data_IF_437923733900
#
_entry.id   IF_437923733900
#
_cell.length_a   1.000
_cell.length_b   1.000
_cell.length_c   1.000
_cell.angle_alpha   90.00
_cell.angle_beta   90.00
_cell.angle_gamma   90.00
#
_symmetry.space_group_name_H-M   'P 1'
#
loop_
_entity.id
_entity.type
_entity.pdbx_description
1 polymer ?
#
# COMPACT_ATOMS: atom_id res chain seq x y z
N UNK A 1 -4.40 99.49 7.51
CA UNK A 1 -5.81 98.51 8.02
C UNK A 1 -5.12 97.52 7.67
N UNK A 2 -5.51 96.30 8.05
CA UNK A 2 -5.22 94.68 8.20
C UNK A 2 -5.87 94.45 7.17
N UNK A 3 -5.89 93.52 6.32
CA UNK A 3 -6.43 92.01 5.81
C UNK A 3 -6.13 91.21 6.15
N UNK A 4 -6.49 90.15 7.30
CA UNK A 4 -5.80 89.26 7.38
C UNK A 4 -7.18 88.11 6.37
N UNK A 5 -5.99 86.99 5.78
CA UNK A 5 -6.72 86.34 5.13
C UNK A 5 -5.97 84.74 5.86
N UNK A 6 -7.45 84.34 6.19
CA UNK A 6 -7.30 82.78 6.79
C UNK A 6 -6.96 81.48 5.78
N UNK A 7 -6.65 80.89 5.51
CA UNK A 7 -6.88 79.37 4.53
C UNK A 7 -6.47 78.35 5.28
N UNK A 8 -8.06 77.60 4.57
CA UNK A 8 -8.37 76.37 5.72
C UNK A 8 -7.29 75.26 5.21
N UNK A 9 -6.91 74.56 6.45
CA UNK A 9 -5.96 73.09 5.81
C UNK A 9 -6.99 72.41 5.90
N UNK A 10 -7.47 71.43 4.48
CA UNK A 10 -8.06 70.24 4.69
C UNK A 10 -7.59 69.34 4.65
N UNK A 11 -8.06 68.87 6.00
CA UNK A 11 -7.30 67.52 6.71
C UNK A 11 -8.14 66.06 6.32
N UNK A 12 -7.22 65.86 4.98
CA UNK A 12 -7.26 64.73 4.03
C UNK A 12 -7.34 63.65 5.25
N UNK A 13 -8.70 62.82 6.03
CA UNK A 13 -8.60 61.35 6.83
C UNK A 13 -8.78 60.73 4.90
N UNK A 14 -7.25 60.16 5.20
CA UNK A 14 -7.11 58.36 4.53
C UNK A 14 -7.88 57.27 5.75
N UNK A 15 -8.77 57.21 5.07
CA UNK A 15 -8.98 55.74 5.34
C UNK A 15 -8.64 54.62 5.05
N UNK A 16 -7.82 54.30 5.84
CA UNK A 16 -6.74 53.22 5.80
C UNK A 16 -8.16 52.25 5.68
N UNK A 17 -8.10 51.29 4.59
CA UNK A 17 -8.88 50.17 4.29
C UNK A 17 -8.41 49.22 5.10
N UNK A 18 -8.80 48.53 5.94
CA UNK A 18 -8.57 46.92 7.00
C UNK A 18 -8.01 46.06 5.94
N UNK A 19 -6.84 45.49 5.91
CA UNK A 19 -6.53 44.42 4.91
C UNK A 19 -7.58 43.63 5.20
N UNK A 20 -7.91 42.99 4.19
CA UNK A 20 -8.96 41.95 3.58
C UNK A 20 -8.67 40.77 4.50
N UNK A 21 -9.44 40.39 5.17
CA UNK A 21 -8.96 39.07 6.16
C UNK A 21 -8.84 37.91 5.52
N UNK A 22 -8.00 37.10 5.39
CA UNK A 22 -7.25 35.57 4.74
C UNK A 22 -8.47 34.99 4.67
N UNK A 23 -9.24 34.24 3.96
CA UNK A 23 -10.03 33.23 3.51
C UNK A 23 -8.95 31.78 3.87
N UNK A 24 -9.57 30.99 4.83
CA UNK A 24 -8.84 29.68 5.09
C UNK A 24 -10.05 28.78 4.49
N UNK A 25 -8.86 27.63 4.04
CA UNK A 25 -9.44 26.17 3.70
C UNK A 25 -9.46 25.80 4.88
N UNK A 26 -10.03 25.21 5.29
CA UNK A 26 -10.09 23.53 6.02
C UNK A 26 -10.58 22.23 5.89
N UNK A 27 -9.90 21.42 6.10
CA UNK A 27 -10.24 20.04 5.41
C UNK A 27 -10.70 18.92 7.19
N UNK A 28 -12.07 18.43 6.61
CA UNK A 28 -12.02 17.31 8.08
C UNK A 28 -12.38 16.18 6.84
N UNK A 29 -11.70 14.54 7.58
CA UNK A 29 -12.24 13.77 6.97
C UNK A 29 -13.00 12.64 8.12
N UNK A 30 -14.03 11.78 7.44
CA UNK A 30 -14.67 11.31 8.79
C UNK A 30 -15.30 9.95 7.97
N UNK A 31 -15.61 9.14 8.23
CA UNK A 31 -16.15 7.61 7.88
C UNK A 31 -17.53 7.53 8.46
N UNK A 32 -18.34 7.81 7.87
CA UNK A 32 -19.76 7.56 7.95
C UNK A 32 -20.51 6.04 7.89
N UNK A 33 -21.34 5.51 8.64
CA UNK A 33 -21.66 4.21 8.46
C UNK A 33 -23.57 4.43 8.29
N UNK A 34 -23.72 3.89 7.31
CA UNK A 34 -25.04 4.34 6.49
C UNK A 34 -25.91 3.02 6.15
N UNK A 35 -27.30 2.45 6.99
CA UNK A 35 -27.78 1.09 6.70
C UNK A 35 -26.92 0.17 7.49
N UNK A 36 -26.94 -1.02 7.38
CA UNK A 36 -26.60 -2.38 8.13
C UNK A 36 -25.37 -2.59 7.69
N UNK A 37 -24.65 -2.11 6.31
CA UNK A 37 -23.86 -2.73 5.51
C UNK A 37 -22.79 -1.51 5.07
N UNK A 38 -23.02 -0.67 4.99
CA UNK A 38 -22.68 0.33 3.94
C UNK A 38 -22.34 1.56 4.44
N UNK A 39 -21.22 1.92 3.65
CA UNK A 39 -20.33 2.97 4.43
C UNK A 39 -19.76 3.97 3.43
N UNK A 40 -19.31 5.10 3.80
CA UNK A 40 -18.68 6.23 2.98
C UNK A 40 -17.26 7.03 3.80
N UNK A 41 -16.25 7.65 3.24
CA UNK A 41 -15.56 8.26 3.49
C UNK A 41 -15.59 9.56 2.85
N UNK A 42 -15.69 10.87 3.58
CA UNK A 42 -15.83 12.07 3.43
C UNK A 42 -14.78 12.61 3.81
N UNK A 43 -14.54 13.54 2.89
CA UNK A 43 -13.41 14.09 2.91
C UNK A 43 -14.24 15.96 2.76
N UNK A 44 -14.32 16.51 3.60
CA UNK A 44 -15.12 18.14 3.22
C UNK A 44 -14.05 18.81 4.08
N UNK A 45 -13.77 19.77 2.31
CA UNK A 45 -13.22 21.07 2.82
C UNK A 45 -14.25 22.50 2.51
N UNK A 46 -14.12 23.05 3.88
CA UNK A 46 -14.95 24.20 4.31
C UNK A 46 -13.72 25.34 3.90
N UNK A 47 -14.38 26.41 3.21
CA UNK A 47 -14.11 27.66 3.29
C UNK A 47 -14.78 28.63 4.40
N UNK A 48 -13.89 29.25 5.31
CA UNK A 48 -13.81 30.24 5.92
C UNK A 48 -13.34 31.49 6.02
N UNK A 49 -14.11 32.48 6.29
CA UNK A 49 -13.72 33.71 6.33
C UNK A 49 -14.28 34.16 8.05
N UNK A 50 -13.33 34.55 9.13
CA UNK A 50 -13.76 34.81 10.13
C UNK A 50 -14.53 34.10 11.10
N UNK A 51 -13.99 32.43 10.59
CA UNK A 51 -14.83 31.47 11.70
C UNK A 51 -16.25 31.23 11.04
N UNK A 52 -16.92 31.87 10.01
CA UNK A 52 -17.71 31.71 9.38
C UNK A 52 -17.57 30.71 7.83
N UNK A 53 -18.55 29.54 7.80
CA UNK A 53 -18.47 29.02 6.76
C UNK A 53 -18.78 29.53 5.18
N UNK A 54 -18.15 29.93 4.26
CA UNK A 54 -18.68 30.78 3.32
C UNK A 54 -19.02 29.35 1.82
N UNK A 55 -18.65 28.94 2.22
CA UNK A 55 -18.87 27.19 1.29
C UNK A 55 -18.12 25.93 1.43
N UNK A 56 -19.03 25.30 1.39
CA UNK A 56 -18.12 23.81 1.63
C UNK A 56 -18.11 23.03 0.44
N UNK A 57 -16.92 22.25 0.15
CA UNK A 57 -17.08 20.63 -1.02
C UNK A 57 -16.72 19.83 -0.23
N UNK A 58 -17.58 18.58 -0.59
CA UNK A 58 -17.69 17.23 0.09
C UNK A 58 -17.36 16.05 -1.27
N UNK A 59 -15.99 15.67 -0.67
CA UNK A 59 -15.67 14.50 -1.92
C UNK A 59 -15.84 13.52 -1.01
N UNK A 60 -16.81 12.64 -1.22
CA UNK A 60 -17.23 11.36 -0.87
C UNK A 60 -16.87 9.75 -1.60
N UNK A 61 -16.57 9.27 -1.19
CA UNK A 61 -16.88 7.58 -2.00
C UNK A 61 -17.62 6.93 -0.79
N UNK A 62 -18.08 5.72 -1.47
CA UNK A 62 -19.38 4.90 -0.75
C UNK A 62 -19.46 3.88 -1.36
N UNK A 63 -19.76 2.73 -0.97
CA UNK A 63 -20.37 1.43 -1.20
C UNK A 63 -21.80 1.36 -0.45
N UNK A 64 -22.49 1.37 -1.54
CA UNK A 64 -23.91 0.78 -1.18
C UNK A 64 -24.27 -0.32 -0.68
N UNK A 65 -23.37 -1.10 -0.32
CA UNK A 65 -23.78 -2.73 0.09
C UNK A 65 -21.88 -3.02 0.37
N UNK A 66 -21.94 -3.84 1.48
CA UNK A 66 -20.64 -4.61 2.15
C UNK A 66 -19.93 -5.10 1.35
N UNK A 67 -18.65 -5.31 1.04
CA UNK A 67 -17.39 -5.50 -0.38
C UNK A 67 -18.09 -5.14 -1.71
N UNK A 68 -18.90 -3.93 -1.78
CA UNK A 68 -19.28 -3.62 -3.47
C UNK A 68 -18.55 -3.14 -4.13
N UNK A 69 -18.45 -2.47 -4.93
CA UNK A 69 -17.77 -1.56 -5.61
C UNK A 69 -17.98 -0.33 -5.22
N UNK A 70 -16.93 0.83 -4.94
CA UNK A 70 -16.63 1.96 -4.36
C UNK A 70 -17.33 2.63 -5.50
N UNK A 71 -17.71 4.01 -4.87
CA UNK A 71 -18.19 5.18 -6.34
C UNK A 71 -18.39 6.09 -5.64
N UNK A 72 -18.03 7.45 -5.92
CA UNK A 72 -17.24 8.94 -5.31
C UNK A 72 -18.65 9.70 -6.17
N UNK A 73 -18.62 10.88 -5.19
CA UNK A 73 -19.65 12.20 -5.43
C UNK A 73 -18.97 13.33 -5.06
N UNK A 74 -18.40 14.39 -6.02
CA UNK A 74 -18.36 15.39 -5.25
C UNK A 74 -19.58 16.44 -5.38
N UNK A 75 -20.08 16.93 -4.21
CA UNK A 75 -21.11 18.16 -4.08
C UNK A 75 -20.47 18.98 -3.62
N UNK A 76 -20.78 20.16 -3.87
CA UNK A 76 -20.96 21.41 -3.36
C UNK A 76 -21.79 21.90 -2.37
N UNK A 77 -21.70 22.16 -1.42
CA UNK A 77 -22.65 22.29 0.12
C UNK A 77 -22.74 23.63 -0.18
N UNK A 78 -23.76 24.33 0.29
CA UNK A 78 -24.24 25.94 0.60
C UNK A 78 -24.75 26.16 1.85
N UNK A 79 -24.52 26.71 2.89
CA UNK A 79 -24.88 27.20 4.02
C UNK A 79 -26.19 27.63 3.76
N UNK A 80 -26.80 27.47 4.46
CA UNK A 80 -28.32 28.03 4.75
C UNK A 80 -29.17 27.56 6.60
N UNK A 81 -29.30 28.22 7.25
CA UNK A 81 -30.34 28.35 8.39
C UNK A 81 -29.16 27.44 9.56
N UNK A 82 -27.94 27.53 9.43
CA UNK A 82 -26.73 26.83 10.63
C UNK A 82 -26.95 25.37 9.93
N UNK A 83 -27.42 25.03 8.64
CA UNK A 83 -26.67 24.03 8.15
C UNK A 83 -25.93 24.19 6.48
N UNK A 84 -25.09 23.16 6.39
CA UNK A 84 -24.29 22.89 4.91
C UNK A 84 -25.32 21.68 4.04
N UNK A 85 -25.75 22.04 3.26
CA UNK A 85 -26.54 21.02 2.44
C UNK A 85 -26.23 21.27 0.76
N UNK A 86 -26.54 20.36 0.24
CA UNK A 86 -26.07 19.97 -1.10
C UNK A 86 -26.70 18.32 -1.71
N UNK A 87 -26.57 18.48 -2.94
CA UNK A 87 -27.06 17.43 -4.14
C UNK A 87 -26.32 17.00 -5.19
N UNK A 88 -26.21 16.07 -5.30
CA UNK A 88 -25.35 15.49 -6.71
C UNK A 88 -25.43 14.12 -7.19
N UNK A 89 -25.49 13.68 -8.35
CA UNK A 89 -25.28 12.12 -8.59
C UNK A 89 -23.59 11.54 -8.55
N UNK A 90 -23.76 10.22 -8.25
CA UNK A 90 -22.17 9.94 -8.38
C UNK A 90 -21.61 9.25 -9.31
N UNK A 91 -20.06 9.63 -9.46
CA UNK A 91 -19.30 9.62 -10.80
C UNK A 91 -19.69 8.40 -11.82
N UNK A 92 -19.18 7.06 -10.93
CA UNK A 92 -19.62 6.36 -11.85
C UNK A 92 -20.65 5.07 -12.10
N UNK A 93 -21.78 4.98 -11.16
CA UNK A 93 -23.51 4.78 -11.48
C UNK A 93 -24.62 5.69 -11.63
N UNK A 94 -23.38 7.20 -11.21
CA UNK A 94 -24.84 7.83 -11.24
C UNK A 94 -26.28 8.28 -10.83
N UNK A 95 -25.63 7.56 -9.47
CA UNK A 95 -26.62 7.51 -8.17
C UNK A 95 -27.06 8.68 -7.49
N UNK A 96 -28.13 9.13 -7.35
CA UNK A 96 -28.62 10.32 -6.53
C UNK A 96 -27.60 10.44 -5.18
N UNK A 97 -27.45 11.73 -4.95
CA UNK A 97 -26.55 11.31 -3.23
C UNK A 97 -26.99 12.89 -3.23
N UNK A 98 -28.03 13.13 -1.38
CA UNK A 98 -27.93 14.25 -1.42
C UNK A 98 -26.95 14.15 0.57
N UNK A 99 -26.28 15.52 0.95
CA UNK A 99 -25.83 15.38 1.81
C UNK A 99 -26.00 16.69 3.03
N UNK A 100 -26.24 16.87 4.23
CA UNK A 100 -26.52 17.71 4.93
C UNK A 100 -26.11 17.80 6.24
N UNK A 101 -25.29 18.99 6.92
CA UNK A 101 -25.00 19.10 8.53
C UNK A 101 -24.69 19.96 8.71
N UNK A 102 -24.37 19.62 10.44
CA UNK A 102 -24.74 20.91 10.78
C UNK A 102 -23.42 20.98 11.74
N UNK A 103 -22.77 22.11 12.13
CA UNK A 103 -21.89 22.44 13.02
C UNK A 103 -22.63 22.08 14.77
N UNK A 104 -22.10 21.16 15.62
CA UNK A 104 -22.04 21.10 16.78
C UNK A 104 -21.17 21.18 17.82
N UNK A 105 -20.86 22.04 18.12
CA UNK A 105 -19.78 22.13 19.61
C UNK A 105 -20.39 21.87 21.50
N UNK A 106 -19.44 20.79 21.65
CA UNK A 106 -19.64 19.86 22.78
C UNK A 106 -18.31 20.61 23.93
N UNK A 107 -18.79 21.35 24.20
CA UNK A 107 -17.62 22.26 24.73
C UNK A 107 -16.59 22.86 23.97
N UNK A 108 -15.62 22.42 23.73
CA UNK A 108 -14.38 22.70 22.94
C UNK A 108 -14.16 21.48 21.41
N UNK A 109 -14.89 20.45 21.68
CA UNK A 109 -14.92 19.63 20.70
C UNK A 109 -15.92 20.02 19.75
N UNK A 110 -15.55 20.13 18.43
CA UNK A 110 -16.40 20.07 16.92
C UNK A 110 -16.77 18.94 16.54
N UNK A 111 -18.42 18.94 16.64
CA UNK A 111 -19.13 17.51 16.25
C UNK A 111 -19.61 17.64 14.88
N UNK A 112 -20.19 16.96 14.07
CA UNK A 112 -21.20 17.07 13.03
C UNK A 112 -22.53 15.94 13.15
N UNK A 113 -23.44 16.51 12.66
CA UNK A 113 -24.84 15.59 12.47
C UNK A 113 -25.50 16.29 11.41
N UNK A 114 -26.21 14.92 10.64
CA UNK A 114 -26.55 15.22 9.43
C UNK A 114 -27.67 14.34 9.19
N UNK A 115 -27.57 14.45 7.82
CA UNK A 115 -28.49 13.35 7.01
C UNK A 115 -27.51 13.09 5.70
N UNK A 116 -27.37 11.91 5.36
CA UNK A 116 -26.83 11.53 4.30
C UNK A 116 -28.01 10.45 3.68
N UNK A 117 -27.96 10.94 2.07
CA UNK A 117 -29.27 10.02 1.33
C UNK A 117 -27.94 10.30 -0.34
N UNK A 118 -28.15 8.22 -0.16
CA UNK A 118 -27.60 8.02 -1.25
C UNK A 118 -28.68 6.87 -1.97
N UNK A 119 -28.87 7.09 -3.79
CA UNK A 119 -30.45 6.75 -4.21
C UNK A 119 -31.25 6.72 -3.46
N UNK A 120 -31.87 5.59 -2.72
CA UNK A 120 -33.01 5.27 -1.81
C UNK A 120 -32.91 5.28 -0.27
N UNK A 121 -31.60 5.02 -0.11
CA UNK A 121 -31.03 4.90 1.56
C UNK A 121 -31.07 6.32 1.81
N UNK A 122 -31.19 6.23 3.15
CA UNK A 122 -31.68 7.89 4.04
C UNK A 122 -31.04 7.55 5.54
N UNK A 123 -30.34 8.32 5.81
CA UNK A 123 -29.31 8.22 7.34
C UNK A 123 -29.22 9.22 7.78
N UNK A 124 -29.22 9.36 9.10
CA UNK A 124 -28.93 10.40 10.04
C UNK A 124 -27.64 9.98 10.23
N UNK A 125 -26.86 10.45 10.21
CA UNK A 125 -25.59 10.76 11.16
C UNK A 125 -25.24 11.65 12.19
N UNK A 126 -23.90 11.11 13.22
CA UNK A 126 -23.30 11.88 14.14
C UNK A 126 -21.67 11.68 13.97
N UNK A 127 -20.71 12.41 14.00
CA UNK A 127 -19.50 12.35 14.07
C UNK A 127 -19.24 13.53 15.26
N UNK A 128 -18.40 12.28 16.26
CA UNK A 128 -18.00 13.48 17.23
C UNK A 128 -16.21 13.71 17.38
N UNK A 129 -16.09 14.84 17.81
CA UNK A 129 -14.42 14.99 18.26
C UNK A 129 -13.78 14.99 16.57
N UNK A 130 -14.39 15.87 15.91
CA UNK A 130 -13.88 16.27 14.20
C UNK A 130 -12.80 17.07 14.60
N UNK A 131 -11.75 15.93 13.75
CA UNK A 131 -9.99 16.50 13.84
C UNK A 131 -10.30 17.59 12.89
N UNK A 132 -9.20 18.46 12.50
CA UNK A 132 -9.37 19.62 11.12
C UNK A 132 -8.24 19.76 10.95
N UNK A 133 -7.52 19.71 9.46
CA UNK A 133 -6.47 20.18 8.99
C UNK A 133 -6.42 20.77 7.85
N UNK A 134 -5.23 21.97 7.84
CA UNK A 134 -5.00 22.36 6.62
C UNK A 134 -5.33 21.60 5.15
N UNK A 135 -5.36 22.53 3.98
CA UNK A 135 -5.13 22.00 2.77
C UNK A 135 -3.78 20.61 2.66
N UNK A 136 -2.53 21.89 2.97
CA UNK A 136 -1.49 21.60 2.61
C UNK A 136 -0.82 19.92 3.73
N UNK A 137 -1.64 20.42 4.93
CA UNK A 137 -1.41 19.08 6.10
C UNK A 137 -2.41 17.65 5.32
N UNK A 138 -3.10 17.86 4.94
CA UNK A 138 -3.86 17.01 4.44
C UNK A 138 -3.21 16.31 2.90
N UNK A 139 -3.02 16.99 1.99
CA UNK A 139 -2.06 16.55 1.53
C UNK A 139 -0.83 16.07 1.79
N UNK A 140 -0.17 16.48 2.84
CA UNK A 140 0.85 15.30 2.68
C UNK A 140 0.54 14.42 3.60
N UNK A 141 -0.80 13.93 3.91
CA UNK A 141 -1.27 12.84 4.20
C UNK A 141 -1.71 11.89 3.57
N UNK A 142 -1.81 12.22 2.70
CA UNK A 142 -2.02 11.51 1.07
C UNK A 142 -1.09 10.03 1.03
N UNK A 143 -1.26 8.88 1.52
CA UNK A 143 -0.95 7.93 1.06
C UNK A 143 -0.34 7.20 0.09
N UNK A 144 0.69 7.20 -1.25
CA UNK A 144 0.69 6.60 -2.13
C UNK A 144 1.24 5.48 -2.32
N UNK A 145 0.45 4.67 -2.81
CA UNK A 145 2.23 3.11 -3.64
C UNK A 145 2.88 3.58 -3.88
N UNK A 146 4.74 3.43 -3.04
CA UNK A 146 5.74 3.69 -3.83
C UNK A 146 5.95 3.17 -5.14
N UNK A 147 6.42 4.22 -5.59
CA UNK A 147 6.94 3.38 -7.49
C UNK A 147 8.49 4.60 -7.96
N UNK A 148 9.73 3.35 -7.62
CA UNK A 148 10.72 3.69 -8.40
C UNK A 148 10.96 3.92 -9.70
N UNK A 149 11.23 4.31 -10.47
CA UNK A 149 11.14 4.18 -11.49
C UNK A 149 12.91 3.46 -12.25
N UNK A 150 13.84 4.00 -11.25
CA UNK A 150 15.52 4.25 -11.55
C UNK A 150 16.01 3.97 -9.83
N UNK A 151 15.68 2.68 -9.41
CA UNK A 151 16.20 2.40 -7.52
C UNK A 151 17.97 2.39 -7.93
N UNK A 152 18.39 3.40 -6.86
CA UNK A 152 19.88 2.94 -6.80
C UNK A 152 20.48 1.36 -6.55
N UNK A 153 19.21 0.87 -5.61
CA UNK A 153 19.64 -0.60 -5.21
C UNK A 153 18.17 -1.09 -4.91
N UNK A 154 18.18 -2.03 -4.00
CA UNK A 154 16.91 -2.82 -4.10
C UNK A 154 16.64 -2.93 -2.49
N UNK A 155 17.21 -2.05 -1.59
CA UNK A 155 17.12 -1.63 -0.21
C UNK A 155 15.24 -1.23 -0.16
N UNK A 156 15.31 -0.65 -0.57
CA UNK A 156 13.87 0.60 0.06
C UNK A 156 13.07 0.03 -1.18
N UNK A 157 13.35 -0.57 -2.67
CA UNK A 157 11.88 -1.22 -3.24
C UNK A 157 12.99 -2.99 -3.82
N UNK A 158 11.78 -4.08 -3.96
CA UNK A 158 11.89 -5.34 -4.51
C UNK A 158 12.42 -5.40 -5.63
N UNK A 159 13.32 -6.37 -6.12
CA UNK A 159 13.41 -6.65 -7.06
C UNK A 159 12.50 -7.66 -8.08
N UNK A 160 11.88 -8.03 -7.18
CA UNK A 160 10.18 -8.75 -8.19
C UNK A 160 9.30 -7.97 -8.04
N UNK A 161 9.07 -6.91 -7.28
CA UNK A 161 7.91 -5.97 -7.45
C UNK A 161 7.87 -5.11 -8.40
N UNK A 162 6.89 -5.25 -9.22
CA UNK A 162 6.94 -4.03 -10.23
C UNK A 162 5.12 -2.82 -9.94
N UNK A 163 5.95 -1.96 -9.91
CA UNK A 163 4.24 -1.07 -9.39
C UNK A 163 3.98 -0.46 -11.00
N UNK A 164 2.80 -0.49 -11.60
CA UNK A 164 2.26 0.13 -12.29
C UNK A 164 1.06 1.24 -12.10
N UNK A 165 0.95 2.71 -12.21
CA UNK A 165 0.54 3.22 -12.38
C UNK A 165 -0.67 3.59 -13.32
N UNK A 166 -2.12 3.68 -13.59
CA UNK A 166 -2.37 3.22 -14.78
C UNK A 166 -3.85 4.34 -14.43
N UNK A 167 -4.58 5.23 -15.31
CA UNK A 167 -6.05 5.72 -15.21
C UNK A 167 -7.13 4.57 -14.87
N UNK A 168 -8.15 5.34 -13.98
CA UNK A 168 -8.77 4.37 -14.14
C UNK A 168 -9.32 3.68 -15.08
N UNK A 169 -9.95 4.36 -16.63
CA UNK A 169 -10.29 3.58 -17.58
C UNK A 169 -8.94 2.73 -18.10
N UNK A 170 -8.30 2.80 -18.05
CA UNK A 170 -7.03 2.05 -18.74
C UNK A 170 -6.77 0.59 -18.12
N UNK A 171 -7.43 0.55 -16.83
CA UNK A 171 -7.48 -0.98 -16.16
C UNK A 171 -7.44 -1.77 -16.93
N UNK A 172 -8.67 -1.99 -17.58
CA UNK A 172 -8.47 -3.30 -18.89
C UNK A 172 -7.51 -3.77 -19.59
N UNK A 173 -7.00 -2.74 -20.26
CA UNK A 173 -6.21 -2.77 -21.31
C UNK A 173 -4.70 -3.24 -20.74
N UNK A 174 -4.56 -2.39 -19.61
CA UNK A 174 -3.56 -2.95 -18.34
C UNK A 174 -3.10 -4.90 -17.95
N UNK A 175 -4.54 -4.95 -17.89
CA UNK A 175 -5.14 -6.42 -17.60
C UNK A 175 -4.69 -7.48 -18.62
N UNK A 176 -5.11 -7.06 -19.37
CA UNK A 176 -4.98 -7.89 -21.07
C UNK A 176 -3.58 -7.99 -21.35
N UNK A 177 -2.64 -6.79 -21.24
CA UNK A 177 -1.36 -7.17 -20.89
C UNK A 177 -0.42 -8.07 -19.80
N UNK A 178 -0.81 -7.80 -18.71
CA UNK A 178 -0.42 -8.27 -17.83
C UNK A 178 -0.67 -10.12 -17.90
N UNK A 179 -1.74 -10.27 -18.65
CA UNK A 179 -1.96 -11.95 -19.09
C UNK A 179 -1.20 -12.30 -19.86
N UNK A 180 -0.09 -11.60 -20.89
CA UNK A 180 0.76 -11.99 -21.26
C UNK A 180 2.25 -12.14 -21.00
N UNK A 181 2.38 -11.56 -19.56
CA UNK A 181 3.74 -11.46 -19.19
C UNK A 181 4.20 -12.16 -17.71
N UNK A 182 3.34 -13.63 -17.88
CA UNK A 182 4.29 -14.76 -16.88
C UNK A 182 4.08 -13.78 -15.96
N UNK A 183 3.23 -13.07 -15.05
CA UNK A 183 3.43 -12.02 -13.82
C UNK A 183 2.40 -12.82 -12.22
N UNK A 184 2.72 -12.32 -11.49
CA UNK A 184 1.84 -13.01 -10.22
C UNK A 184 0.99 -11.34 -9.52
N UNK A 185 -0.12 -11.88 -9.96
CA UNK A 185 -1.04 -10.61 -9.08
C UNK A 185 -1.70 -10.65 -7.88
N UNK A 186 -1.70 -9.37 -6.48
CA UNK A 186 -1.98 -10.09 -6.12
C UNK A 186 -3.65 -9.40 -5.74
N UNK A 187 -4.85 -9.93 -5.09
CA UNK A 187 -5.74 -9.77 -5.55
C UNK A 187 -6.15 -8.48 -4.80
N UNK A 188 -5.61 -7.50 -3.56
CA UNK A 188 -5.78 -7.49 -2.45
C UNK A 188 -4.78 -6.22 -3.02
N UNK A 189 -3.71 -5.86 -3.11
CA UNK A 189 -2.51 -4.87 -4.02
C UNK A 189 -2.91 -4.42 -5.00
N UNK A 190 -3.63 -5.08 -6.11
CA UNK A 190 -3.75 -4.63 -7.04
C UNK A 190 -5.11 -4.35 -8.25
N UNK A 191 -6.36 -5.19 -7.53
CA UNK A 191 -7.57 -5.07 -8.39
C UNK A 191 -9.11 -4.16 -7.50
N UNK A 192 -8.63 -4.10 -5.96
CA UNK A 192 -9.51 -3.06 -5.51
C UNK A 192 -9.30 -2.00 -5.86
N UNK A 193 -10.45 -1.03 -6.40
CA UNK A 193 -10.18 0.65 -6.06
C UNK A 193 -10.93 1.12 -5.09
N UNK A 194 -9.90 1.70 -4.28
CA UNK A 194 -10.42 1.88 -3.03
C UNK A 194 -10.82 4.00 -3.51
N UNK A 195 -10.72 4.24 -2.46
CA UNK A 195 -11.26 5.99 -2.19
C UNK A 195 -10.45 6.52 -2.91
N UNK A 196 -9.05 6.50 -2.80
CA UNK A 196 -7.53 7.48 -2.55
C UNK A 196 -7.53 7.18 -4.22
N UNK A 197 -7.58 5.54 -4.81
CA UNK A 197 -7.76 5.68 -6.41
C UNK A 197 -8.95 6.24 -6.87
N UNK A 198 -9.94 6.49 -6.63
CA UNK A 198 -11.39 7.17 -7.08
C UNK A 198 -10.91 8.94 -7.02
N UNK A 199 -10.51 9.05 -6.18
CA UNK A 199 -9.62 10.69 -5.78
C UNK A 199 -8.59 11.12 -6.89
N UNK A 200 -8.15 10.34 -6.75
CA UNK A 200 -6.16 10.37 -7.90
C UNK A 200 -6.73 10.16 -8.98
N UNK A 201 -8.12 9.69 -9.38
CA UNK A 201 -8.20 9.06 -10.89
C UNK A 201 -7.38 8.47 -11.55
N UNK A 202 -6.88 7.63 -11.01
CA UNK A 202 -6.03 6.30 -10.98
C UNK A 202 -5.43 5.50 -9.88
N UNK A 203 -5.52 4.28 -10.26
CA UNK A 203 -4.68 3.54 -9.52
C UNK A 203 -3.31 3.03 -9.65
N UNK A 204 -2.73 2.73 -8.67
CA UNK A 204 -1.28 2.17 -8.86
C UNK A 204 -1.72 0.41 -8.39
N UNK A 205 -1.27 -0.33 -9.10
CA UNK A 205 -1.13 -1.86 -9.12
C UNK A 205 -0.15 -2.24 -8.88
N UNK A 206 0.48 -3.37 -7.97
CA UNK A 206 1.83 -4.05 -7.18
C UNK A 206 1.57 -5.07 -7.96
N UNK A 207 2.58 -6.08 -8.75
CA UNK A 207 2.83 -7.73 -9.20
C UNK A 207 4.36 -8.12 -8.72
N UNK A 208 4.15 -9.12 -8.86
CA UNK A 208 5.42 -9.71 -8.95
C UNK A 208 5.48 -10.18 -10.15
N UNK A 209 6.78 -10.25 -10.55
CA UNK A 209 7.60 -10.72 -11.68
C UNK A 209 9.16 -11.24 -11.28
N UNK A 210 9.46 -12.12 -12.14
CA UNK A 210 10.71 -12.85 -12.61
C UNK A 210 12.11 -11.22 -12.25
N UNK A 211 12.21 -10.76 -11.74
CA UNK A 211 13.49 -9.68 -12.02
C UNK A 211 14.14 -9.44 -12.91
N UNK A 212 14.77 -11.06 -13.29
CA UNK A 212 15.42 -11.15 -15.11
C UNK A 212 14.77 -10.56 -16.24
N UNK A 213 13.09 -10.57 -16.21
CA UNK A 213 12.30 -9.90 -17.25
C UNK A 213 11.51 -8.50 -16.61
N UNK A 214 12.02 -8.06 -15.23
CA UNK A 214 11.46 -7.10 -14.10
C UNK A 214 11.55 -5.50 -15.33
N UNK A 215 12.90 -5.34 -15.68
CA UNK A 215 12.97 -4.17 -16.54
C UNK A 215 12.26 -4.18 -18.00
N UNK A 216 11.93 -5.34 -17.96
CA UNK A 216 11.42 -5.72 -19.61
C UNK A 216 10.16 -5.36 -19.32
N UNK A 217 9.60 -6.22 -18.55
CA UNK A 217 8.48 -5.82 -18.25
C UNK A 217 7.53 -4.50 -18.10
N UNK A 218 8.10 -3.46 -16.71
CA UNK A 218 8.41 -2.18 -16.63
C UNK A 218 8.40 -1.48 -18.21
N UNK A 219 8.94 -1.57 -19.06
CA UNK A 219 9.58 -1.22 -20.17
C UNK A 219 8.14 -1.12 -21.49
N UNK A 220 7.87 -2.25 -21.46
CA UNK A 220 6.59 -2.68 -22.11
C UNK A 220 5.11 -1.66 -21.23
N UNK A 221 5.39 -1.92 -19.88
CA UNK A 221 3.98 -1.33 -19.36
C UNK A 221 3.69 0.26 -19.97
N UNK A 222 4.89 0.81 -19.37
CA UNK A 222 5.36 2.62 -20.19
C UNK A 222 3.85 2.65 -21.57
N UNK A 223 4.12 1.94 -22.25
CA UNK A 223 3.62 1.75 -24.00
C UNK A 223 1.99 1.46 -23.82
N UNK A 224 1.77 0.59 -22.83
CA UNK A 224 0.42 0.68 -22.15
C UNK A 224 -0.31 1.79 -22.40
N UNK A 225 -1.41 1.92 -23.11
CA UNK A 225 -2.73 3.06 -22.95
C UNK A 225 -3.35 3.35 -21.94
N UNK A 226 -3.38 4.56 -21.67
CA UNK A 226 -3.78 4.63 -20.22
C UNK A 226 -2.64 4.40 -18.81
N UNK A 227 -1.39 4.14 -18.84
CA UNK A 227 -0.54 3.67 -18.29
C UNK A 227 0.01 5.31 -17.89
N UNK A 228 0.24 5.78 -16.63
CA UNK A 228 0.66 6.80 -16.30
C UNK A 228 2.46 6.92 -15.56
N UNK A 229 2.55 5.98 -15.19
CA UNK A 229 3.80 5.34 -14.63
C UNK A 229 4.31 4.01 -14.82
N UNK A 230 5.72 3.41 -14.47
CA UNK A 230 5.65 2.09 -13.97
C UNK A 230 7.14 2.37 -13.88
N UNK A 231 7.49 1.38 -12.98
CA UNK A 231 8.54 0.75 -12.13
C UNK A 231 8.52 0.06 -11.13
N UNK A 232 9.55 0.21 -10.03
CA UNK A 232 9.74 -0.92 -8.73
C UNK A 232 8.78 -0.52 -7.66
N UNK A 233 8.17 -1.23 -7.20
CA UNK A 233 7.33 -0.81 -5.89
C UNK A 233 7.42 -1.83 -4.63
N UNK A 234 6.70 -1.38 -4.11
CA UNK A 234 7.03 -2.55 -2.49
C UNK A 234 8.13 -3.06 -2.18
N UNK A 235 8.24 -2.73 -0.55
CA UNK A 235 9.41 -2.70 -0.20
C UNK A 235 10.20 -4.16 0.09
N UNK A 236 11.38 -3.94 0.35
CA UNK A 236 12.48 -5.36 0.33
C UNK A 236 12.57 -6.12 1.71
N UNK A 237 12.11 -7.13 1.82
CA UNK A 237 12.63 -7.83 3.22
C UNK A 237 14.12 -8.00 3.33
N UNK A 238 14.25 -6.77 3.83
CA UNK A 238 16.39 -6.72 4.29
C UNK A 238 16.28 -7.37 5.28
N UNK A 239 15.27 -7.57 5.98
CA UNK A 239 15.81 -8.05 7.58
C UNK A 239 16.36 -9.31 7.48
N UNK A 240 15.51 -10.44 6.19
CA UNK A 240 16.43 -11.60 6.24
C UNK A 240 16.67 -11.82 5.02
N UNK A 241 17.65 -10.14 4.69
CA UNK A 241 18.69 -10.46 3.50
C UNK A 241 19.93 -11.07 4.02
N UNK A 242 20.72 -12.08 2.73
CA UNK A 242 22.14 -11.63 2.63
C UNK A 242 22.68 -11.18 1.51
N UNK A 243 24.06 -10.64 1.47
CA UNK A 243 24.88 -9.85 0.22
C UNK A 243 26.35 -11.02 0.04
N UNK A 244 25.98 -11.56 -1.47
CA UNK A 244 26.98 -12.69 -1.78
C UNK A 244 27.99 -11.74 -3.13
N UNK A 245 29.63 -11.81 -2.79
CA UNK A 245 30.04 -11.63 -4.19
C UNK A 245 29.40 -11.87 -5.47
N UNK A 246 29.37 -11.48 -6.60
CA UNK A 246 28.98 -12.01 -7.48
C UNK A 246 29.73 -12.71 -8.34
N UNK A 247 31.10 -12.45 -8.33
CA UNK A 247 32.30 -13.33 -8.91
C UNK A 247 32.60 -14.26 -8.47
N UNK A 248 31.67 -15.08 -7.60
CA UNK A 248 31.80 -16.64 -6.74
C UNK A 248 29.95 -17.23 -7.42
N UNK A 249 29.19 -16.58 -7.63
CA UNK A 249 27.92 -16.90 -7.56
C UNK A 249 27.40 -16.51 -8.60
N UNK A 250 27.99 -16.26 -9.76
CA UNK A 250 27.13 -15.94 -11.58
C UNK A 250 28.03 -16.65 -12.82
N UNK A 251 26.99 -17.57 -13.02
CA UNK A 251 27.10 -18.10 -14.44
C UNK A 251 26.81 -17.06 -16.36
N UNK A 252 27.45 -16.65 -16.96
CA UNK A 252 27.31 -16.07 -17.81
C UNK A 252 26.69 -15.02 -17.66
N UNK A 253 26.88 -14.26 -16.82
CA UNK A 253 26.41 -13.11 -16.25
C UNK A 253 25.43 -12.90 -15.09
N UNK A 254 24.46 -14.22 -15.13
CA UNK A 254 23.34 -14.07 -14.05
C UNK A 254 23.43 -15.01 -12.76
N UNK A 255 22.86 -14.69 -11.82
CA UNK A 255 23.02 -15.84 -10.60
C UNK A 255 22.79 -17.57 -11.20
N UNK A 256 24.49 -18.00 -10.61
CA UNK A 256 24.16 -19.55 -10.95
C UNK A 256 23.55 -20.12 -9.90
N UNK A 257 21.63 -20.45 -10.44
CA UNK A 257 20.57 -21.15 -9.91
C UNK A 257 21.07 -22.27 -9.36
N UNK A 258 22.10 -23.01 -9.72
CA UNK A 258 22.24 -24.23 -9.94
C UNK A 258 23.23 -24.74 -8.49
N UNK A 259 24.41 -24.02 -8.52
CA UNK A 259 25.07 -23.36 -7.04
C UNK A 259 24.48 -22.99 -5.81
N UNK A 260 23.82 -21.99 -6.14
CA UNK A 260 22.69 -21.16 -5.00
C UNK A 260 21.37 -22.27 -4.95
N UNK A 261 21.09 -23.00 -5.06
CA UNK A 261 19.83 -24.20 -4.74
C UNK A 261 21.05 -25.11 -3.89
N UNK A 262 21.83 -25.59 -4.52
CA UNK A 262 22.51 -26.43 -3.71
C UNK A 262 23.28 -25.81 -2.83
N UNK A 263 23.72 -25.10 -2.47
CA UNK A 263 24.31 -24.19 -0.94
C UNK A 263 22.84 -23.66 -0.32
N UNK A 264 22.62 -22.68 -0.72
CA UNK A 264 21.33 -22.56 0.43
C UNK A 264 20.68 -23.34 1.49
N UNK A 265 20.42 -24.68 -0.05
CA UNK A 265 19.50 -25.85 0.26
C UNK A 265 20.84 -26.44 1.45
N UNK A 266 21.51 -26.54 1.13
CA UNK A 266 22.22 -27.81 2.45
C UNK A 266 22.72 -26.70 3.90
N UNK A 267 22.12 -25.24 3.73
CA UNK A 267 22.87 -24.74 4.53
C UNK A 267 21.45 -25.02 5.69
N UNK A 268 20.23 -24.82 4.80
CA UNK A 268 19.06 -24.59 5.47
C UNK A 268 18.56 -26.10 5.94
N UNK A 269 18.79 -27.33 5.29
CA UNK A 269 18.69 -28.56 5.57
C UNK A 269 19.48 -28.63 7.27
N UNK A 270 20.72 -28.10 7.61
CA UNK A 270 21.61 -28.36 8.64
C UNK A 270 20.59 -27.21 9.76
N UNK A 271 20.75 -25.96 9.48
CA UNK A 271 20.40 -24.99 10.48
C UNK A 271 18.65 -25.34 10.94
N UNK A 272 17.50 -26.35 9.83
CA UNK A 272 15.80 -26.90 10.50
C UNK A 272 16.32 -28.18 10.94
N UNK A 273 17.43 -28.81 10.86
CA UNK A 273 17.76 -30.58 10.83
C UNK A 273 16.57 -31.55 10.40
N UNK A 274 16.34 -30.83 9.73
CA UNK A 274 15.83 -31.18 8.49
C UNK A 274 16.27 -32.08 6.52
N UNK A 275 15.38 -32.85 6.11
CA UNK A 275 16.08 -33.35 5.18
C UNK A 275 15.37 -32.38 3.86
N UNK A 276 16.28 -31.98 2.86
CA UNK A 276 15.71 -31.21 1.60
C UNK A 276 14.69 -32.45 1.36
N UNK A 277 13.39 -32.27 0.68
CA UNK A 277 12.64 -33.28 -0.17
C UNK A 277 12.09 -32.55 -1.70
N UNK A 278 12.26 -31.80 -1.86
CA UNK A 278 12.07 -30.70 -3.01
C UNK A 278 12.52 -29.53 -3.62
N UNK A 279 12.73 -28.95 -4.81
CA UNK A 279 13.49 -27.83 -5.07
C UNK A 279 13.27 -27.54 -6.18
N UNK A 280 12.59 -26.03 -6.46
CA UNK A 280 12.27 -25.34 -7.66
C UNK A 280 12.26 -23.99 -7.68
N UNK A 281 12.65 -23.71 -8.73
CA UNK A 281 12.60 -22.27 -9.45
C UNK A 281 10.76 -21.77 -9.96
N UNK A 282 10.67 -20.86 -9.23
CA UNK A 282 9.47 -20.27 -10.11
C UNK A 282 9.63 -19.46 -10.76
N UNK A 283 9.12 -20.00 -12.50
CA UNK A 283 9.01 -18.94 -13.60
C UNK A 283 9.19 -17.30 -13.65
N UNK A 284 7.35 -17.60 -13.01
CA UNK A 284 6.84 -16.04 -13.18
C UNK A 284 7.39 -15.11 -11.77
N UNK A 285 8.03 -15.92 -10.78
CA UNK A 285 8.27 -14.89 -9.53
C UNK A 285 9.98 -14.69 -9.70
N UNK A 286 10.68 -16.09 -9.77
CA UNK A 286 12.04 -15.79 -9.87
C UNK A 286 12.51 -16.48 -8.92
N UNK A 287 11.52 -16.88 -7.79
CA UNK A 287 12.10 -17.44 -6.27
C UNK A 287 12.53 -18.81 -6.17
N UNK A 288 13.24 -19.07 -5.68
CA UNK A 288 13.97 -20.62 -5.02
C UNK A 288 12.97 -21.16 -4.45
N UNK A 289 12.54 -22.08 -4.56
CA UNK A 289 10.96 -22.65 -3.44
C UNK A 289 11.87 -24.10 -3.03
N UNK A 290 12.31 -24.48 -1.79
CA UNK A 290 12.67 -25.19 -1.23
C UNK A 290 12.35 -25.67 -0.10
N UNK A 291 11.79 -27.54 -0.41
CA UNK A 291 10.54 -28.21 0.70
C UNK A 291 11.37 -28.87 1.73
N UNK A 292 11.26 -29.03 2.88
CA UNK A 292 12.19 -29.62 3.72
C UNK A 292 10.92 -30.78 4.72
N UNK A 293 11.83 -31.90 5.43
CA UNK A 293 10.94 -32.48 6.38
C UNK A 293 12.00 -32.65 7.17
N UNK A 294 11.06 -32.91 8.71
CA UNK A 294 12.38 -33.10 9.63
C UNK A 294 10.63 -34.08 10.63
N UNK A 295 11.09 -34.73 11.66
CA UNK A 295 9.83 -35.17 12.70
C UNK A 295 9.58 -33.50 13.33
N UNK A 296 8.35 -33.95 13.75
CA UNK A 296 7.56 -32.56 14.26
C UNK A 296 8.65 -31.81 15.62
N UNK A 297 8.73 -31.05 15.88
CA UNK A 297 9.70 -30.41 17.06
C UNK A 297 8.19 -29.70 17.88
N UNK A 298 7.37 -29.62 17.24
CA UNK A 298 6.23 -29.03 18.34
C UNK A 298 5.32 -29.92 18.80
N UNK A 299 5.23 -31.26 17.93
CA UNK A 299 4.60 -32.05 18.72
C UNK A 299 5.38 -33.65 18.62
N UNK A 300 6.95 -33.75 19.83
CA UNK A 300 7.56 -34.44 19.78
C UNK A 300 6.84 -35.89 20.37
N UNK A 301 7.40 -36.80 19.89
CA UNK A 301 6.69 -38.19 20.25
C UNK A 301 5.35 -38.85 19.77
N UNK A 302 4.79 -37.80 19.20
CA UNK A 302 3.22 -37.99 18.01
C UNK A 302 3.13 -39.02 17.18
N UNK A 303 4.85 -38.77 16.13
CA UNK A 303 4.90 -39.68 15.15
C UNK A 303 4.56 -38.37 13.75
N UNK A 304 4.55 -37.30 14.05
CA UNK A 304 4.08 -36.26 12.71
C UNK A 304 5.19 -35.67 12.46
N UNK A 305 4.73 -34.79 11.29
CA UNK A 305 6.37 -34.64 9.82
C UNK A 305 5.66 -33.01 10.00
N UNK A 306 7.14 -32.34 10.18
CA UNK A 306 6.92 -30.80 9.59
C UNK A 306 6.94 -31.15 8.56
N UNK A 307 6.31 -30.34 7.47
CA UNK A 307 6.81 -29.90 6.28
C UNK A 307 7.20 -28.68 5.71
N UNK A 308 8.49 -28.01 5.85
CA UNK A 308 8.92 -26.70 5.63
C UNK A 308 9.09 -26.21 4.24
N UNK A 309 8.70 -24.86 3.75
CA UNK A 309 8.62 -25.04 2.83
C UNK A 309 8.99 -23.15 2.65
N UNK A 310 10.80 -22.96 2.29
CA UNK A 310 11.31 -21.83 2.55
C UNK A 310 11.53 -21.30 1.04
N UNK A 311 10.65 -19.71 0.92
CA UNK A 311 10.73 -19.32 -0.69
C UNK A 311 12.07 -18.35 -0.35
N UNK A 312 12.82 -18.37 -0.95
CA UNK A 312 14.08 -17.09 -1.59
C UNK A 312 14.36 -16.34 -2.68
N UNK A 313 14.49 -15.33 -2.64
CA UNK A 313 15.29 -14.29 -3.76
C UNK A 313 16.59 -14.30 -3.59
N UNK A 314 17.00 -14.58 -4.97
CA UNK A 314 18.46 -14.34 -5.48
C UNK A 314 18.88 -13.70 -6.73
N UNK A 315 18.96 -12.42 -6.41
CA UNK A 315 18.89 -11.51 -7.41
C UNK A 315 20.21 -10.23 -7.44
N UNK A 316 20.62 -9.71 -8.65
CA UNK A 316 21.21 -8.36 -8.38
C UNK A 316 20.90 -7.49 -7.56
N UNK A 317 22.09 -7.09 -6.40
CA UNK A 317 21.70 -6.13 -5.45
C UNK A 317 21.11 -4.59 -6.31
N UNK A 318 21.45 -4.34 -7.61
CA UNK A 318 21.22 -3.13 -8.46
C UNK A 318 20.56 -3.32 -9.80
N UNK A 319 19.76 -2.64 -9.90
CA UNK A 319 19.27 -2.87 -11.70
C UNK A 319 20.77 -2.47 -12.40
N UNK A 320 21.29 -3.17 -13.26
CA UNK A 320 21.96 -3.37 -14.21
C UNK A 320 23.37 -3.58 -13.72
N UNK A 321 24.02 -3.96 -12.44
CA UNK A 321 25.29 -4.21 -12.18
C UNK A 321 25.19 -5.49 -11.37
N UNK A 322 26.34 -6.33 -11.45
CA UNK A 322 26.90 -7.34 -11.52
C UNK A 322 27.67 -7.23 -10.51
N UNK A 323 27.69 -6.68 -9.36
CA UNK A 323 29.31 -6.67 -7.94
C UNK A 323 28.72 -7.55 -6.96
N UNK A 324 27.30 -7.79 -6.59
CA UNK A 324 26.58 -8.53 -5.85
C UNK A 324 25.42 -9.35 -6.12
N UNK A 325 24.86 -10.25 -5.29
CA UNK A 325 23.93 -10.75 -5.53
C UNK A 325 23.14 -11.07 -3.92
N UNK A 326 21.81 -9.76 -3.85
CA UNK A 326 20.68 -10.50 -2.43
C UNK A 326 20.59 -11.17 -3.02
N UNK A 327 20.29 -12.10 -1.23
CA UNK A 327 19.49 -13.51 -1.00
C UNK A 327 18.73 -13.25 -0.34
N UNK A 328 17.75 -12.92 -0.29
CA UNK A 328 16.55 -12.85 0.83
C UNK A 328 15.44 -14.06 1.08
N UNK A 329 15.20 -14.37 2.21
CA UNK A 329 14.14 -15.05 2.57
C UNK A 329 13.03 -14.54 2.45
N UNK A 330 11.58 -15.20 1.57
CA UNK A 330 10.66 -14.04 1.50
C UNK A 330 9.71 -14.85 2.22
N UNK A 331 9.76 -15.89 2.48
CA UNK A 331 8.36 -16.39 2.98
C UNK A 331 9.07 -17.59 3.60
N UNK A 332 8.44 -17.89 4.97
CA UNK A 332 8.69 -19.32 5.82
C UNK A 332 7.52 -19.42 5.48
N UNK A 333 6.97 -21.13 5.36
CA UNK A 333 5.57 -22.04 5.56
C UNK A 333 5.84 -23.36 6.39
N UNK A 334 5.39 -23.58 7.31
CA UNK A 334 5.47 -24.65 7.57
C UNK A 334 4.24 -25.15 7.88
N UNK A 335 3.85 -26.31 7.60
CA UNK A 335 2.83 -27.12 7.92
C UNK A 335 2.67 -28.73 8.38
N UNK A 336 2.03 -29.17 9.55
CA UNK A 336 2.09 -30.45 9.86
C UNK A 336 1.36 -31.62 9.30
N UNK A 337 2.04 -32.64 9.18
CA UNK A 337 0.91 -33.88 8.50
C UNK A 337 1.55 -35.14 8.99
N UNK A 338 0.48 -36.21 9.28
CA UNK A 338 0.95 -37.86 9.54
C UNK A 338 1.15 -38.39 8.31
N UNK A 339 2.35 -38.77 8.39
CA UNK A 339 2.99 -39.55 7.28
C UNK A 339 3.46 -40.68 7.91
N UNK A 340 2.65 -41.58 8.67
CA UNK A 340 2.76 -42.90 9.00
C UNK A 340 2.83 -44.01 8.17
N UNK A 341 2.96 -45.21 8.17
CA UNK A 341 2.54 -46.13 7.49
C UNK A 341 0.96 -46.41 7.59
N UNK A 342 0.05 -46.50 6.47
CA UNK A 342 -1.15 -46.14 6.21
C UNK A 342 -2.27 -44.99 7.35
N UNK A 343 -1.23 -44.09 7.22
CA UNK A 343 -1.78 -42.47 7.82
C UNK A 343 -2.79 -42.36 7.00
N UNK A 344 -4.06 -42.00 7.85
CA UNK A 344 -5.48 -41.73 7.68
C UNK A 344 -5.40 -39.75 8.07
N UNK A 345 -5.11 -39.81 9.08
CA UNK A 345 -5.52 -38.50 9.66
C UNK A 345 -4.56 -37.44 8.96
N UNK A 346 -6.09 -36.48 8.44
CA UNK A 346 -5.41 -35.14 7.76
C UNK A 346 -5.67 -34.08 8.84
N UNK A 347 -4.79 -33.22 8.43
CA UNK A 347 -3.98 -31.95 9.19
C UNK A 347 -4.66 -30.77 8.94
N UNK A 348 -5.95 -30.03 9.28
CA UNK A 348 -6.18 -28.58 8.81
C UNK A 348 -5.12 -27.52 9.08
N UNK A 349 -4.58 -26.91 8.46
CA UNK A 349 -3.90 -25.84 8.81
C UNK A 349 -5.01 -24.53 9.45
N UNK A 350 -4.59 -24.30 9.98
CA UNK A 350 -5.66 -22.93 11.11
C UNK A 350 -5.10 -21.79 9.99
N UNK A 351 -6.43 -20.95 9.01
CA UNK A 351 -6.62 -20.49 7.74
C UNK A 351 -6.61 -19.06 8.68
N UNK A 352 -5.55 -18.65 9.03
CA UNK A 352 -5.39 -17.00 9.71
C UNK A 352 -4.84 -16.03 8.68
N UNK A 353 -5.35 -15.25 8.57
CA UNK A 353 -5.01 -13.85 7.27
C UNK A 353 -3.50 -13.64 6.83
N UNK A 354 -2.79 -14.74 6.22
CA UNK A 354 -1.26 -14.53 5.81
C UNK A 354 -0.41 -15.62 6.92
N UNK A 355 -1.02 -16.33 7.57
CA UNK A 355 0.07 -17.05 8.27
C UNK A 355 -0.14 -18.71 8.97
N UNK A 356 -0.94 -19.09 8.17
CA UNK A 356 -1.53 -20.68 8.63
C UNK A 356 -0.80 -21.64 8.95
N UNK A 357 0.11 -21.82 10.11
CA UNK A 357 0.71 -23.27 10.20
C UNK A 357 1.25 -23.37 11.61
N UNK A 358 2.23 -23.88 11.14
CA UNK A 358 3.59 -24.03 12.62
C UNK A 358 4.86 -22.39 12.14
N UNK A 359 4.77 -21.81 13.31
CA UNK A 359 6.04 -20.90 13.28
C UNK A 359 7.59 -21.67 13.33
N UNK A 360 8.05 -20.99 11.99
CA UNK A 360 9.75 -21.15 11.62
C UNK A 360 10.01 -20.27 11.51
N UNK A 361 11.19 -19.40 12.82
CA UNK A 361 11.52 -18.42 12.80
C UNK A 361 12.74 -18.00 11.18
N UNK A 362 12.65 -16.88 10.73
CA UNK A 362 13.95 -17.02 10.08
C UNK A 362 14.69 -16.41 10.36
N UNK A 363 14.90 -15.74 11.90
CA UNK A 363 16.38 -15.34 11.97
C UNK A 363 17.88 -16.37 12.14
N UNK A 364 17.26 -17.46 12.50
CA UNK A 364 18.38 -18.66 12.92
C UNK A 364 18.83 -19.18 11.35
N UNK A 365 17.29 -19.02 10.50
CA UNK A 365 17.70 -19.65 9.06
C UNK A 365 19.03 -18.29 8.06
N UNK A 366 18.58 -17.01 8.65
CA UNK A 366 19.55 -15.77 7.88
C UNK A 366 21.08 -16.37 8.42
N UNK A 367 21.00 -16.13 10.08
CA UNK A 367 22.70 -16.31 10.56
C UNK A 367 22.98 -17.85 10.01
N UNK A 368 22.48 -18.81 9.49
CA UNK A 368 22.80 -19.87 9.29
C UNK A 368 23.27 -19.63 7.71
N UNK A 369 22.97 -18.70 7.02
CA UNK A 369 22.89 -18.98 5.63
C UNK A 369 24.45 -18.08 5.90
N UNK A 370 24.27 -16.70 6.34
CA UNK A 370 25.52 -15.97 7.29
C UNK A 370 26.68 -16.49 7.04
N UNK A 371 27.01 -17.87 7.66
CA UNK A 371 27.72 -18.13 8.00
C UNK A 371 28.28 -19.42 7.47
N UNK A 372 27.37 -20.00 7.02
CA UNK A 372 27.50 -20.99 5.62
C UNK A 372 27.76 -20.84 4.32
N UNK A 373 27.80 -19.88 4.09
CA UNK A 373 28.09 -18.65 2.79
C UNK A 373 29.00 -18.17 2.97
N UNK A 374 29.29 -17.76 4.25
CA UNK A 374 30.66 -16.35 4.40
C UNK A 374 29.81 -15.14 4.00
N UNK A 375 28.70 -14.75 3.87
CA UNK A 375 28.29 -13.63 3.66
C UNK A 375 27.75 -12.69 4.52
N UNK A 376 28.14 -11.40 4.59
CA UNK A 376 27.40 -10.74 5.30
C UNK A 376 25.57 -10.33 5.54
N UNK A 377 24.91 -10.64 6.37
CA UNK A 377 23.50 -10.64 6.88
C UNK A 377 23.40 -8.55 6.63
N UNK A 378 21.99 -8.69 6.91
CA UNK A 378 21.54 -7.13 6.50
C UNK A 378 21.48 -7.01 8.42
N UNK A 379 21.49 -5.65 9.12
CA UNK A 379 21.57 -5.07 10.44
C UNK A 379 20.44 -3.95 10.20
N UNK A 380 19.32 -4.45 10.40
CA UNK A 380 17.64 -3.70 10.31
C UNK A 380 18.13 -2.46 11.26
N UNK A 381 19.06 -2.47 12.47
CA UNK A 381 19.25 -1.46 13.16
C UNK A 381 19.59 -0.43 12.98
N UNK A 382 21.03 -0.51 12.45
CA UNK A 382 22.01 0.48 11.47
C UNK A 382 22.02 0.25 10.08
N UNK A 383 21.23 -0.22 9.11
CA UNK A 383 20.70 -0.10 7.86
C UNK A 383 22.29 -0.40 7.39
N UNK A 384 22.98 -1.68 7.17
CA UNK A 384 24.46 -2.09 6.71
C UNK A 384 24.27 -3.47 7.01
N UNK A 385 25.57 -3.70 6.12
CA UNK A 385 25.89 -5.18 6.05
C UNK A 385 26.71 -5.37 7.24
N UNK A 386 26.08 -6.71 8.08
CA UNK A 386 27.23 -7.14 8.75
C UNK A 386 27.50 -8.51 8.97
N UNK A 387 28.52 -9.05 9.18
CA UNK A 387 28.64 -10.37 9.26
C UNK A 387 28.52 -10.93 10.80
#
# INVERSE_FOLDING_TARGET
>A
MRKVIVQAIAVCLLVLAAPARAQTTVVTQSSISFGETAFAETVIKEKRRDGKVESAELDMCFQSERDGPWDRAVINLKPADGELSGSGVSQLKKTPVAFSYAHKLKGNDLNYSGTLKIGGVNAAFSIDHVSESTEKEYEESLHQIPLVEKPANFYAVSPQWVAVRVKLGGMPVLIDFLRKQDVMLDVLFGLSVDCAALRAGSQTIQFVVNPARAEAVIAEAKKVSGVIAAGWGNYSNMSAALRLPATQWTVGGKPDRKKLESEIGKSLARALQASMVSSSWNSATGELVLGFERKSQHFPGLGFTDNIEVALLAEFERPGTADYILVGINEVKALLADKGAGARLKIRPMQEFGGGGLYVDSDPLVQALSRDLNAPAWDTLEEKWRR
#
